data_IF_382474703474
#
_entry.id   IF_382474703474
#
_cell.length_a   1.000
_cell.length_b   1.000
_cell.length_c   1.000
_cell.angle_alpha   90.00
_cell.angle_beta   90.00
_cell.angle_gamma   90.00
#
_symmetry.space_group_name_H-M   'P 1'
#
loop_
_entity.id
_entity.type
_entity.pdbx_description
1 polymer ?
#
# COMPACT_ATOMS: atom_id res chain seq x y z
N UNK A 1 33.58 -15.29 -95.47
CA UNK A 1 32.75 -14.07 -94.57
C UNK A 1 33.65 -14.63 -93.35
N UNK A 2 35.12 -14.81 -93.07
CA UNK A 2 35.47 -14.90 -91.59
C UNK A 2 36.57 -13.78 -91.18
N UNK A 3 35.86 -12.88 -90.50
CA UNK A 3 36.88 -11.76 -90.09
C UNK A 3 36.23 -11.79 -88.61
N UNK A 4 37.28 -11.79 -87.65
CA UNK A 4 37.61 -10.74 -86.47
C UNK A 4 36.25 -10.97 -85.32
N UNK A 5 35.96 -12.06 -84.71
CA UNK A 5 36.16 -11.73 -83.16
C UNK A 5 37.46 -12.03 -82.63
N UNK A 6 37.85 -11.03 -81.92
CA UNK A 6 39.15 -10.81 -80.89
C UNK A 6 38.28 -11.48 -79.96
N UNK A 7 38.76 -12.90 -79.63
CA UNK A 7 39.07 -13.74 -78.27
C UNK A 7 39.28 -12.54 -77.15
N UNK A 8 39.85 -12.02 -77.00
CA UNK A 8 40.76 -10.92 -76.65
C UNK A 8 40.01 -10.07 -75.69
N UNK A 9 39.17 -9.29 -76.16
CA UNK A 9 37.79 -8.51 -76.03
C UNK A 9 36.65 -9.22 -75.25
N UNK A 10 36.37 -10.60 -76.31
CA UNK A 10 35.34 -11.31 -75.18
C UNK A 10 35.60 -11.73 -74.35
N UNK A 11 36.57 -12.15 -73.74
CA UNK A 11 37.53 -12.90 -72.26
C UNK A 11 37.20 -11.25 -71.19
N UNK A 12 37.27 -10.06 -72.12
CA UNK A 12 37.35 -8.53 -71.60
C UNK A 12 35.98 -8.26 -70.75
N UNK A 13 35.03 -8.36 -71.83
CA UNK A 13 33.47 -8.51 -71.56
C UNK A 13 32.79 -9.53 -70.49
N UNK A 14 33.50 -10.87 -70.67
CA UNK A 14 32.91 -11.16 -69.91
C UNK A 14 33.41 -11.34 -68.33
N UNK A 15 34.82 -10.93 -68.13
CA UNK A 15 35.41 -10.59 -66.97
C UNK A 15 34.77 -9.21 -66.56
N UNK A 16 34.15 -8.14 -67.39
CA UNK A 16 33.74 -7.10 -66.77
C UNK A 16 32.15 -6.98 -66.14
N UNK A 17 31.17 -8.25 -66.86
CA UNK A 17 29.87 -8.43 -66.47
C UNK A 17 30.33 -8.48 -65.08
N UNK A 18 29.73 -7.65 -64.22
CA UNK A 18 28.96 -7.46 -62.77
C UNK A 18 28.19 -8.92 -62.43
N UNK A 19 29.05 -9.75 -61.33
CA UNK A 19 27.82 -10.74 -60.88
C UNK A 19 26.17 -10.62 -60.36
N UNK A 20 25.71 -9.60 -60.37
CA UNK A 20 24.64 -9.37 -60.39
C UNK A 20 23.42 -9.35 -61.86
N UNK A 21 24.53 -9.97 -62.45
CA UNK A 21 23.72 -9.96 -63.90
C UNK A 21 24.21 -11.53 -64.80
N UNK A 22 23.43 -12.42 -64.54
CA UNK A 22 23.18 -14.08 -64.84
C UNK A 22 22.51 -13.94 -66.16
N UNK A 23 22.74 -13.92 -67.04
CA UNK A 23 21.72 -14.00 -67.72
C UNK A 23 21.95 -15.38 -68.94
N UNK A 24 21.47 -16.44 -69.31
CA UNK A 24 21.22 -16.85 -70.32
C UNK A 24 22.66 -17.20 -71.43
N UNK A 25 22.84 -15.97 -71.35
CA UNK A 25 23.49 -15.68 -72.40
C UNK A 25 24.91 -15.71 -72.28
N UNK A 26 25.22 -15.09 -71.10
CA UNK A 26 26.48 -15.21 -70.11
C UNK A 26 26.87 -16.12 -70.03
N UNK A 27 26.12 -17.45 -69.38
CA UNK A 27 26.25 -19.08 -68.88
C UNK A 27 27.06 -19.43 -70.06
N UNK A 28 26.09 -19.49 -71.17
CA UNK A 28 26.66 -19.60 -72.14
C UNK A 28 28.30 -19.43 -73.08
N UNK A 29 27.92 -18.38 -72.77
CA UNK A 29 29.68 -17.55 -73.43
C UNK A 29 30.73 -18.21 -72.76
N UNK A 30 30.70 -18.58 -71.31
CA UNK A 30 31.63 -19.19 -70.00
C UNK A 30 31.56 -20.62 -70.30
N UNK A 31 30.94 -21.03 -70.85
CA UNK A 31 30.67 -22.40 -70.79
C UNK A 31 31.76 -23.13 -72.37
N UNK A 32 31.85 -21.89 -73.11
CA UNK A 32 32.58 -22.19 -74.51
C UNK A 32 33.87 -21.12 -74.13
N UNK A 33 34.12 -21.18 -73.36
CA UNK A 33 35.61 -20.10 -73.09
C UNK A 33 36.53 -21.22 -71.74
N UNK A 34 36.04 -22.35 -71.23
CA UNK A 34 36.56 -23.01 -70.52
C UNK A 34 36.93 -22.55 -69.09
N UNK A 35 35.98 -21.58 -68.60
CA UNK A 35 35.78 -21.48 -67.14
C UNK A 35 34.52 -22.50 -66.55
N UNK A 36 35.50 -23.02 -65.43
CA UNK A 36 34.56 -23.87 -64.75
C UNK A 36 33.86 -22.77 -63.37
N UNK A 37 32.83 -24.18 -63.53
CA UNK A 37 31.76 -23.29 -62.73
C UNK A 37 32.06 -23.30 -60.83
N UNK A 38 33.23 -23.84 -60.45
CA UNK A 38 33.52 -24.19 -59.42
C UNK A 38 34.38 -22.50 -58.87
N UNK A 39 35.03 -21.72 -60.24
CA UNK A 39 35.54 -20.52 -59.79
C UNK A 39 34.56 -19.35 -59.75
N UNK A 40 32.89 -19.79 -60.03
CA UNK A 40 31.92 -18.64 -59.55
C UNK A 40 31.33 -18.83 -58.14
N UNK A 41 31.20 -20.31 -57.72
CA UNK A 41 30.60 -19.96 -56.22
C UNK A 41 31.55 -19.29 -55.40
N UNK A 42 32.38 -19.07 -54.98
CA UNK A 42 33.16 -18.45 -53.95
C UNK A 42 32.85 -16.77 -54.30
N UNK A 43 32.99 -16.40 -55.61
CA UNK A 43 32.63 -14.67 -55.65
C UNK A 43 30.81 -14.75 -55.38
N UNK A 44 30.33 -15.82 -55.70
CA UNK A 44 28.73 -15.13 -55.54
C UNK A 44 28.42 -15.07 -53.87
N UNK A 45 28.98 -16.51 -53.07
CA UNK A 45 28.75 -16.68 -51.93
C UNK A 45 29.37 -15.08 -51.44
N UNK A 46 30.99 -14.66 -51.66
CA UNK A 46 30.96 -13.63 -50.83
C UNK A 46 30.23 -12.07 -51.42
N UNK A 47 29.55 -12.14 -52.39
CA UNK A 47 28.49 -11.29 -52.72
C UNK A 47 27.14 -11.19 -51.87
N UNK A 48 26.54 -12.93 -51.60
CA UNK A 48 25.75 -12.63 -50.68
C UNK A 48 25.81 -12.57 -49.48
N UNK A 49 26.67 -12.89 -49.04
CA UNK A 49 27.35 -12.57 -47.68
C UNK A 49 27.19 -10.47 -47.39
N UNK A 50 27.97 -10.14 -48.43
CA UNK A 50 28.04 -8.69 -48.41
C UNK A 50 26.20 -8.63 -48.49
N UNK A 51 25.20 -8.39 -49.43
CA UNK A 51 24.36 -8.10 -49.09
C UNK A 51 23.07 -8.38 -48.14
N UNK A 52 23.70 -9.61 -47.30
CA UNK A 52 22.61 -10.10 -46.20
C UNK A 52 23.52 -8.78 -44.50
N UNK A 53 24.51 -8.90 -45.18
CA UNK A 53 24.91 -7.47 -44.10
C UNK A 53 24.63 -6.39 -44.26
N UNK A 54 24.32 -5.86 -45.64
CA UNK A 54 23.72 -4.39 -46.01
C UNK A 54 22.53 -4.16 -45.34
N UNK A 55 21.53 -5.51 -45.07
CA UNK A 55 20.46 -5.37 -45.52
C UNK A 55 19.90 -4.45 -43.59
N UNK A 56 18.93 -3.87 -44.24
CA UNK A 56 18.83 -2.64 -42.82
C UNK A 56 17.47 -3.18 -41.94
N UNK A 57 16.87 -3.78 -42.56
CA UNK A 57 15.83 -4.32 -41.27
C UNK A 57 15.15 -5.90 -41.82
N UNK A 58 14.79 -6.70 -41.18
CA UNK A 58 13.87 -7.63 -41.29
C UNK A 58 13.13 -8.21 -42.50
N UNK A 59 12.59 -6.97 -42.75
CA UNK A 59 11.90 -7.12 -44.52
C UNK A 59 13.01 -7.01 -45.41
N UNK A 60 13.73 -6.46 -45.50
CA UNK A 60 15.08 -6.65 -46.59
C UNK A 60 15.90 -7.98 -46.28
N UNK A 61 15.88 -8.23 -45.36
CA UNK A 61 17.02 -9.47 -45.01
C UNK A 61 16.22 -10.65 -45.41
N UNK A 62 14.68 -10.64 -45.11
CA UNK A 62 14.12 -11.65 -46.03
C UNK A 62 14.15 -11.81 -47.33
N UNK A 63 13.61 -10.32 -47.94
CA UNK A 63 14.06 -10.37 -49.35
C UNK A 63 14.92 -11.04 -49.84
N UNK A 64 16.31 -10.47 -49.43
CA UNK A 64 17.55 -10.85 -49.57
C UNK A 64 17.89 -12.27 -49.45
N UNK A 65 17.37 -13.19 -48.40
CA UNK A 65 17.54 -14.35 -48.65
C UNK A 65 16.92 -14.96 -49.49
N UNK A 66 15.28 -14.86 -50.00
CA UNK A 66 14.60 -14.94 -51.00
C UNK A 66 15.45 -14.30 -52.45
N UNK A 67 16.20 -14.08 -52.54
CA UNK A 67 16.97 -13.80 -53.92
C UNK A 67 17.89 -14.68 -53.74
N UNK A 68 18.31 -14.98 -52.52
CA UNK A 68 20.11 -15.87 -52.97
C UNK A 68 19.72 -17.28 -52.85
N UNK A 69 18.51 -17.78 -51.22
CA UNK A 69 18.65 -18.77 -51.22
C UNK A 69 17.43 -19.33 -51.28
N UNK A 70 15.95 -18.79 -51.94
CA UNK A 70 15.13 -19.23 -52.26
C UNK A 70 14.41 -20.06 -53.16
N UNK A 71 13.64 -20.63 -53.42
CA UNK A 71 13.11 -21.61 -54.42
C UNK A 71 13.19 -20.73 -56.28
N UNK A 72 13.92 -19.90 -56.05
CA UNK A 72 14.60 -19.07 -57.32
C UNK A 72 15.94 -18.48 -56.88
N UNK A 73 16.11 -18.38 -56.01
CA UNK A 73 17.40 -17.91 -55.66
C UNK A 73 18.12 -18.75 -56.35
N UNK A 74 19.59 -17.48 -56.00
CA UNK A 74 20.99 -17.50 -57.41
C UNK A 74 21.52 -19.04 -57.12
N UNK A 75 21.83 -19.69 -55.86
CA UNK A 75 22.24 -21.18 -54.93
C UNK A 75 21.29 -21.74 -55.55
N UNK A 76 19.60 -21.95 -55.67
CA UNK A 76 19.08 -22.96 -56.01
C UNK A 76 19.56 -23.20 -57.43
N UNK A 77 19.10 -21.46 -58.42
CA UNK A 77 19.69 -22.13 -59.78
C UNK A 77 20.88 -22.96 -60.07
N UNK A 78 22.34 -22.30 -59.26
CA UNK A 78 23.52 -23.24 -59.25
C UNK A 78 23.11 -24.50 -58.99
N UNK A 79 22.64 -25.29 -57.92
CA UNK A 79 22.27 -26.48 -57.91
C UNK A 79 21.57 -27.78 -59.05
N UNK A 80 20.88 -26.34 -59.69
CA UNK A 80 20.29 -26.90 -60.94
C UNK A 80 21.38 -27.48 -62.20
N UNK A 81 22.43 -26.83 -62.14
CA UNK A 81 22.96 -26.87 -62.89
C UNK A 81 24.53 -27.64 -62.88
N UNK A 82 24.54 -28.27 -61.22
CA UNK A 82 24.74 -29.36 -60.81
C UNK A 82 24.82 -30.62 -61.70
N UNK A 83 23.53 -30.49 -62.12
CA UNK A 83 23.48 -31.66 -63.70
C UNK A 83 24.03 -31.95 -64.51
N UNK A 84 24.41 -30.39 -65.23
CA UNK A 84 25.38 -30.68 -66.78
C UNK A 84 26.90 -30.95 -66.12
N UNK A 85 27.07 -31.20 -65.27
CA UNK A 85 28.98 -30.94 -64.76
C UNK A 85 29.27 -33.07 -64.97
N UNK A 86 30.59 -33.20 -65.43
CA UNK A 86 31.42 -34.27 -64.96
C UNK A 86 30.87 -35.10 -64.02
N UNK A 87 30.59 -36.16 -63.95
CA UNK A 87 30.33 -37.08 -62.43
C UNK A 87 31.71 -37.24 -61.65
N UNK A 88 33.38 -36.50 -62.07
CA UNK A 88 34.11 -36.34 -61.33
C UNK A 88 34.38 -35.06 -60.76
N UNK A 89 33.41 -33.88 -61.01
CA UNK A 89 33.52 -32.56 -60.67
C UNK A 89 32.37 -32.34 -59.36
N UNK A 90 30.97 -33.10 -59.80
CA UNK A 90 30.05 -33.16 -59.44
C UNK A 90 29.71 -33.16 -57.75
N UNK A 91 30.66 -34.29 -56.77
CA UNK A 91 31.17 -34.36 -55.64
C UNK A 91 31.49 -32.84 -55.22
N UNK A 92 32.77 -32.29 -55.39
CA UNK A 92 33.79 -31.52 -55.23
C UNK A 92 33.03 -29.81 -55.69
N UNK A 93 31.87 -29.60 -56.46
CA UNK A 93 30.91 -28.58 -56.85
C UNK A 93 29.75 -28.32 -55.90
N UNK A 94 29.32 -29.93 -55.12
CA UNK A 94 28.48 -30.02 -53.99
C UNK A 94 28.47 -29.52 -53.08
N UNK A 95 30.05 -29.92 -52.81
CA UNK A 95 30.30 -29.73 -51.11
C UNK A 95 30.89 -28.52 -51.05
N UNK A 96 31.15 -27.89 -52.10
CA UNK A 96 31.58 -26.28 -52.03
C UNK A 96 29.85 -25.64 -51.92
N UNK A 97 28.74 -25.41 -52.93
CA UNK A 97 27.58 -24.95 -52.94
C UNK A 97 27.04 -25.11 -51.24
N UNK A 98 27.30 -26.34 -50.54
CA UNK A 98 26.34 -27.01 -49.60
C UNK A 98 27.24 -26.06 -48.51
N UNK A 99 28.55 -25.45 -48.60
CA UNK A 99 29.85 -25.12 -47.67
C UNK A 99 29.20 -23.78 -47.54
N UNK A 100 29.37 -23.30 -49.10
CA UNK A 100 28.52 -21.67 -48.59
C UNK A 100 27.09 -21.93 -48.42
N UNK A 101 26.01 -22.78 -48.66
CA UNK A 101 24.56 -22.14 -47.93
C UNK A 101 25.10 -22.34 -47.13
N UNK A 102 25.80 -23.07 -46.22
CA UNK A 102 25.84 -23.42 -44.57
C UNK A 102 26.34 -21.79 -43.97
N UNK A 103 27.66 -21.55 -44.52
CA UNK A 103 28.21 -19.82 -43.71
C UNK A 103 26.78 -18.79 -44.14
N UNK A 104 26.54 -18.75 -45.38
CA UNK A 104 25.01 -17.99 -45.48
C UNK A 104 23.63 -18.23 -44.80
N UNK A 105 23.60 -19.27 -44.21
CA UNK A 105 22.41 -19.78 -43.21
C UNK A 105 23.10 -19.13 -41.86
N UNK A 106 23.82 -19.14 -41.51
CA UNK A 106 24.49 -18.89 -40.29
C UNK A 106 24.42 -17.21 -40.44
N UNK A 107 25.01 -16.69 -41.35
CA UNK A 107 25.50 -14.97 -41.59
C UNK A 107 23.98 -14.36 -41.55
N UNK A 108 22.97 -15.18 -41.90
CA UNK A 108 21.26 -15.08 -41.70
C UNK A 108 21.12 -14.98 -40.52
N UNK A 109 21.26 -16.13 -39.39
CA UNK A 109 20.78 -15.78 -38.18
C UNK A 109 21.37 -15.18 -37.33
N UNK A 110 22.46 -14.84 -37.48
CA UNK A 110 23.43 -13.73 -36.66
C UNK A 110 22.87 -12.37 -37.41
N UNK A 111 22.58 -11.86 -38.34
CA UNK A 111 22.05 -10.72 -39.08
C UNK A 111 20.59 -10.59 -38.34
N UNK A 112 20.04 -11.32 -38.71
CA UNK A 112 18.41 -11.53 -37.95
C UNK A 112 18.74 -11.06 -36.18
N UNK A 113 19.48 -12.03 -35.64
CA UNK A 113 19.12 -11.88 -33.98
C UNK A 113 19.70 -10.18 -33.91
N UNK A 114 21.30 -9.56 -34.93
CA UNK A 114 21.71 -8.53 -34.38
C UNK A 114 20.24 -7.22 -34.27
N UNK A 115 19.12 -7.26 -35.80
CA UNK A 115 18.03 -6.75 -36.11
C UNK A 115 17.00 -6.77 -35.40
N UNK A 116 16.85 -8.09 -34.24
CA UNK A 116 15.99 -7.85 -33.89
C UNK A 116 16.42 -7.50 -31.91
N UNK A 117 18.11 -7.41 -31.73
CA UNK A 117 17.95 -6.97 -30.99
C UNK A 117 17.73 -5.12 -30.54
N UNK A 118 18.29 -4.73 -32.01
CA UNK A 118 18.63 -3.90 -32.16
C UNK A 118 16.83 -2.90 -32.19
N UNK A 119 16.38 -3.38 -32.88
CA UNK A 119 14.59 -3.24 -32.75
C UNK A 119 13.93 -3.62 -31.34
N UNK A 120 14.67 -3.97 -30.58
CA UNK A 120 14.54 -4.54 -28.94
C UNK A 120 14.48 -3.14 -28.10
N UNK A 121 15.62 -2.51 -28.60
CA UNK A 121 16.55 -1.54 -27.71
C UNK A 121 15.68 -0.17 -27.77
N UNK A 122 15.28 0.39 -26.53
CA UNK A 122 14.20 1.37 -26.98
C UNK A 122 14.84 2.86 -27.58
N UNK A 123 14.14 3.02 -28.44
CA UNK A 123 14.79 4.20 -29.70
C UNK A 123 15.20 5.60 -28.64
N UNK A 124 15.09 5.99 -27.37
CA UNK A 124 15.39 6.89 -27.07
C UNK A 124 15.95 6.45 -25.89
N UNK A 125 17.27 7.10 -25.34
CA UNK A 125 17.90 6.33 -24.09
C UNK A 125 17.46 6.62 -22.60
N UNK A 126 16.50 5.45 -22.16
CA UNK A 126 16.66 5.56 -20.91
C UNK A 126 17.26 7.12 -19.46
N UNK A 127 16.56 7.65 -19.41
CA UNK A 127 17.06 8.54 -18.24
C UNK A 127 17.42 7.92 -16.99
N UNK A 128 18.25 7.54 -16.59
CA UNK A 128 18.28 6.77 -15.11
C UNK A 128 18.84 7.93 -14.20
N UNK A 129 19.09 9.12 -14.47
CA UNK A 129 18.82 10.31 -13.20
C UNK A 129 17.44 10.24 -12.93
N UNK A 130 16.53 9.86 -13.97
CA UNK A 130 15.11 10.59 -13.25
C UNK A 130 14.98 9.33 -12.20
N UNK A 131 14.14 10.62 -10.93
CA UNK A 131 13.62 9.10 -9.62
C UNK A 131 12.79 8.49 -9.96
N UNK A 132 12.83 7.12 -10.03
CA UNK A 132 12.04 6.07 -10.44
C UNK A 132 10.78 6.29 -9.51
N UNK A 133 9.68 5.39 -9.64
CA UNK A 133 8.19 5.25 -9.18
C UNK A 133 8.70 4.93 -7.61
N UNK A 134 8.89 6.10 -6.73
CA UNK A 134 8.71 5.95 -5.39
C UNK A 134 6.68 4.56 -4.90
N UNK A 135 7.40 3.83 -4.31
CA UNK A 135 6.05 3.05 -3.65
C UNK A 135 5.44 4.24 -2.94
N UNK A 136 4.35 3.93 -2.94
CA UNK A 136 3.62 4.79 -1.81
C UNK A 136 3.84 4.35 -0.19
N UNK A 137 4.56 4.84 0.45
CA UNK A 137 4.58 4.31 1.84
C UNK A 137 3.19 4.45 2.15
N UNK A 138 2.73 3.35 2.91
CA UNK A 138 1.69 3.82 4.02
C UNK A 138 1.84 4.36 5.06
N UNK A 139 0.46 5.06 5.74
CA UNK A 139 0.59 6.22 6.93
C UNK A 139 -0.34 5.52 7.76
N UNK A 140 -0.21 6.05 9.13
CA UNK A 140 -1.10 5.65 10.26
C UNK A 140 -2.21 6.70 9.41
N UNK A 141 -3.55 5.55 10.32
CA UNK A 141 -4.83 6.17 10.13
C UNK A 141 -4.85 7.54 10.90
N UNK A 142 -5.52 8.59 10.50
CA UNK A 142 -5.59 10.04 11.44
C UNK A 142 -5.63 9.84 12.75
N UNK A 143 -6.96 9.05 13.08
CA UNK A 143 -7.15 8.22 14.54
C UNK A 143 -6.27 7.86 15.22
N UNK A 144 -5.37 7.27 14.84
CA UNK A 144 -3.85 6.08 15.34
C UNK A 144 -2.99 7.35 15.68
N UNK A 145 -2.68 8.41 14.69
CA UNK A 145 -1.92 9.26 14.99
C UNK A 145 -2.07 10.48 15.72
N UNK A 146 -3.46 10.80 16.02
CA UNK A 146 -3.82 11.49 17.22
C UNK A 146 -3.71 10.95 18.53
N UNK A 147 -3.80 9.43 18.47
CA UNK A 147 -4.02 8.76 19.88
C UNK A 147 -2.90 9.06 20.31
N UNK A 148 -1.78 8.07 19.71
CA UNK A 148 -0.39 7.98 19.40
C UNK A 148 0.24 9.59 20.23
N UNK A 149 -0.34 10.62 20.02
CA UNK A 149 0.08 12.05 20.72
C UNK A 149 -0.51 12.16 21.81
N UNK A 150 -1.61 11.64 21.66
CA UNK A 150 -2.32 12.11 23.55
C UNK A 150 -1.85 11.07 24.11
N UNK A 151 -1.17 9.87 23.95
CA UNK A 151 -0.44 8.72 24.64
C UNK A 151 0.85 9.50 25.55
N UNK A 152 1.26 9.99 24.21
CA UNK A 152 2.86 10.76 24.25
C UNK A 152 2.62 11.74 25.13
N UNK A 153 1.55 12.72 25.31
CA UNK A 153 2.02 13.65 25.93
C UNK A 153 1.24 13.35 27.67
N UNK A 154 0.49 12.70 27.63
CA UNK A 154 0.28 11.80 29.06
C UNK A 154 1.41 11.00 29.94
N UNK A 155 1.90 10.07 28.51
CA UNK A 155 3.60 9.65 29.32
C UNK A 155 4.27 11.01 29.72
N UNK A 156 4.34 11.87 29.31
CA UNK A 156 5.51 13.07 29.86
C UNK A 156 5.12 13.05 31.14
N UNK A 157 3.97 12.85 31.90
CA UNK A 157 3.36 13.37 33.01
C UNK A 157 3.41 12.00 33.55
N UNK A 158 3.94 11.18 33.01
CA UNK A 158 4.04 9.58 34.14
C UNK A 158 2.49 8.57 34.03
N UNK A 159 1.79 8.96 32.75
CA UNK A 159 0.74 7.76 33.32
C UNK A 159 1.09 6.45 31.85
N UNK A 160 0.69 5.52 32.29
CA UNK A 160 0.54 4.28 31.89
C UNK A 160 -0.66 3.52 31.12
N UNK A 161 -0.53 3.57 29.88
CA UNK A 161 -1.43 3.01 29.45
C UNK A 161 -2.37 1.31 29.67
N UNK A 162 -3.44 1.88 30.00
CA UNK A 162 -4.57 0.74 30.50
C UNK A 162 -5.29 0.15 29.20
N UNK A 163 -5.44 -1.03 28.68
CA UNK A 163 -6.45 -1.79 28.39
C UNK A 163 -7.37 -2.81 28.77
N UNK A 164 -8.29 -2.88 28.25
CA UNK A 164 -9.48 -3.81 28.56
C UNK A 164 -10.54 -4.51 27.61
N UNK A 165 -11.25 -5.27 27.90
CA UNK A 165 -12.23 -5.53 27.05
C UNK A 165 -13.41 -4.79 26.55
N UNK A 166 -13.97 -4.89 25.67
CA UNK A 166 -14.95 -3.98 24.47
C UNK A 166 -16.63 -4.72 24.92
N UNK A 167 -16.59 -5.99 25.23
CA UNK A 167 -17.52 -6.43 25.83
C UNK A 167 -17.55 -7.22 27.58
N UNK A 168 -18.37 -6.23 27.91
CA UNK A 168 -18.41 -6.10 29.34
C UNK A 168 -19.86 -6.67 29.96
N UNK A 169 -19.69 -6.42 31.56
CA UNK A 169 -21.11 -6.72 31.87
C UNK A 169 -21.37 -5.50 32.45
N UNK A 170 -23.08 -5.61 33.47
CA UNK A 170 -23.53 -4.35 34.02
C UNK A 170 -22.39 -3.80 35.14
N UNK A 171 -22.10 -4.53 35.80
CA UNK A 171 -20.77 -4.22 37.24
C UNK A 171 -20.08 -2.96 36.79
N UNK A 172 -19.14 -3.44 35.49
CA UNK A 172 -17.91 -3.12 35.30
C UNK A 172 -18.49 -1.75 34.46
N UNK A 173 -19.35 -1.69 33.76
CA UNK A 173 -20.35 -0.39 33.17
C UNK A 173 -20.98 0.48 33.82
N UNK A 174 -21.62 0.03 35.12
CA UNK A 174 -22.62 0.73 35.61
C UNK A 174 -22.64 0.85 37.23
N UNK A 175 -22.76 -0.55 38.07
CA UNK A 175 -22.93 -0.42 39.18
C UNK A 175 -21.40 0.16 40.03
N UNK A 176 -20.51 -0.29 39.34
CA UNK A 176 -19.03 -0.43 39.82
C UNK A 176 -18.84 1.35 39.97
N UNK A 177 -19.23 1.80 38.85
CA UNK A 177 -19.69 3.34 38.80
C UNK A 177 -20.32 4.43 39.47
N UNK A 178 -20.89 3.90 40.35
CA UNK A 178 -22.26 4.29 40.84
C UNK A 178 -23.21 4.52 39.77
N UNK A 179 -23.65 4.12 38.84
CA UNK A 179 -24.62 4.43 38.08
C UNK A 179 -25.84 3.58 38.24
N UNK A 180 -26.86 4.62 38.70
CA UNK A 180 -28.19 3.51 39.32
C UNK A 180 -28.95 2.69 38.05
N UNK A 181 -29.70 2.08 38.81
CA UNK A 181 -30.51 0.97 38.02
C UNK A 181 -31.26 1.98 36.66
N UNK A 182 -32.16 2.75 36.82
CA UNK A 182 -33.38 3.62 36.42
C UNK A 182 -32.45 4.86 35.69
N UNK A 183 -30.76 4.57 35.24
CA UNK A 183 -30.05 5.87 34.36
C UNK A 183 -30.43 5.58 33.07
N UNK A 184 -30.48 6.55 32.18
CA UNK A 184 -31.15 6.40 31.14
C UNK A 184 -29.65 6.08 30.51
N UNK A 185 -28.77 5.98 30.59
CA UNK A 185 -27.53 4.94 29.69
C UNK A 185 -27.38 3.71 29.80
N UNK A 186 -28.76 2.92 30.63
CA UNK A 186 -28.81 1.29 31.22
C UNK A 186 -29.85 0.87 29.67
N UNK A 187 -30.45 2.32 29.57
CA UNK A 187 -31.52 1.59 28.75
C UNK A 187 -30.75 1.09 27.45
N UNK A 188 -31.60 0.09 27.12
CA UNK A 188 -31.43 -0.40 25.67
C UNK A 188 -31.66 0.35 24.24
N UNK A 189 -32.17 1.08 24.21
CA UNK A 189 -32.09 2.24 23.91
C UNK A 189 -30.82 2.89 23.32
N UNK A 190 -29.87 3.26 24.39
CA UNK A 190 -28.61 4.00 24.22
C UNK A 190 -27.55 2.84 24.30
N UNK A 191 -27.76 1.62 24.91
CA UNK A 191 -26.62 0.82 25.31
C UNK A 191 -26.78 -0.40 23.84
N UNK A 192 -26.13 -0.90 23.50
CA UNK A 192 -26.05 -2.41 23.09
C UNK A 192 -25.92 -3.72 24.08
N UNK A 193 -27.12 -4.28 24.22
CA UNK A 193 -26.68 -5.53 25.21
C UNK A 193 -26.76 -6.50 24.25
N UNK A 194 -26.03 -7.85 24.59
CA UNK A 194 -25.61 -8.84 23.47
C UNK A 194 -26.48 -9.93 24.24
N UNK A 195 -27.30 -10.70 23.30
CA UNK A 195 -28.29 -11.84 23.68
C UNK A 195 -27.64 -13.05 24.22
N UNK A 196 -28.27 -13.84 25.35
CA UNK A 196 -27.37 -14.43 26.14
C UNK A 196 -27.03 -15.20 25.57
N UNK A 197 -27.61 -16.33 24.51
CA UNK A 197 -27.74 -17.37 23.91
C UNK A 197 -25.63 -17.22 23.07
N UNK A 198 -25.27 -16.24 22.40
CA UNK A 198 -23.77 -16.29 21.74
C UNK A 198 -22.65 -15.72 23.07
N UNK A 199 -23.20 -15.06 23.86
CA UNK A 199 -22.17 -14.44 24.66
C UNK A 199 -21.29 -15.63 25.91
N UNK A 200 -22.44 -16.74 26.46
CA UNK A 200 -21.91 -17.39 27.37
C UNK A 200 -20.80 -18.65 27.41
N UNK A 201 -20.29 -18.00 25.80
CA UNK A 201 -18.90 -19.03 25.78
C UNK A 201 -17.79 -18.28 25.71
N UNK A 202 -17.93 -16.62 25.59
CA UNK A 202 -16.48 -15.73 25.81
C UNK A 202 -16.21 -15.45 27.36
N UNK A 203 -16.54 -15.40 28.80
CA UNK A 203 -16.22 -15.03 29.70
C UNK A 203 -16.44 -15.76 31.03
N UNK A 204 -15.96 -16.47 31.44
CA UNK A 204 -15.82 -17.59 31.99
C UNK A 204 -14.32 -17.45 33.19
N UNK A 205 -13.84 -16.41 33.40
CA UNK A 205 -13.33 -16.05 34.49
C UNK A 205 -13.60 -16.47 35.72
N UNK A 206 -13.02 -16.76 36.98
CA UNK A 206 -13.57 -17.39 37.73
C UNK A 206 -13.75 -16.20 39.24
N UNK A 207 -13.78 -14.65 38.64
CA UNK A 207 -14.06 -13.78 39.41
C UNK A 207 -15.68 -13.48 39.77
N UNK A 208 -16.36 -13.15 38.04
CA UNK A 208 -17.61 -13.42 37.86
C UNK A 208 -18.67 -13.82 38.53
N UNK A 209 -18.38 -14.36 39.81
CA UNK A 209 -19.21 -15.18 40.47
C UNK A 209 -20.09 -14.42 41.52
N UNK A 210 -20.38 -13.38 41.40
CA UNK A 210 -20.82 -12.59 42.70
C UNK A 210 -21.92 -11.50 42.55
N UNK A 211 -22.52 -12.03 41.25
CA UNK A 211 -24.06 -11.65 41.33
C UNK A 211 -25.01 -12.59 41.45
N UNK A 212 -26.20 -12.23 42.13
CA UNK A 212 -26.92 -13.08 43.26
C UNK A 212 -27.47 -14.55 42.19
N UNK A 213 -27.94 -15.20 43.33
CA UNK A 213 -27.80 -16.74 43.11
C UNK A 213 -28.65 -16.97 41.72
N UNK A 214 -28.28 -17.16 40.55
CA UNK A 214 -28.65 -18.14 39.28
C UNK A 214 -29.10 -16.91 37.77
N UNK A 215 -28.86 -15.73 38.45
CA UNK A 215 -29.12 -15.05 36.61
C UNK A 215 -27.23 -14.52 35.86
N UNK A 216 -27.25 -14.78 34.81
CA UNK A 216 -26.20 -14.71 33.97
C UNK A 216 -26.00 -13.44 34.02
N UNK A 217 -24.66 -12.80 34.31
CA UNK A 217 -24.90 -11.26 33.82
C UNK A 217 -24.97 -11.05 32.50
N UNK A 218 -25.48 -9.71 31.70
CA UNK A 218 -26.03 -8.92 30.70
C UNK A 218 -24.76 -8.38 30.35
N UNK A 219 -24.49 -9.38 29.52
CA UNK A 219 -23.29 -8.88 28.42
C UNK A 219 -23.80 -7.56 27.73
N UNK A 220 -22.69 -6.72 27.50
CA UNK A 220 -23.20 -5.59 26.65
C UNK A 220 -21.50 -4.63 26.17
N UNK A 221 -21.77 -3.91 24.65
CA UNK A 221 -20.63 -3.54 24.70
C UNK A 221 -20.60 -2.13 25.17
N UNK A 222 -19.04 -1.96 25.90
CA UNK A 222 -19.05 -1.25 26.67
C UNK A 222 -19.49 0.42 26.04
N UNK A 223 -19.75 1.25 26.62
CA UNK A 223 -20.49 2.97 26.32
C UNK A 223 -19.76 3.67 26.32
N UNK A 224 -18.49 3.47 27.20
CA UNK A 224 -17.19 4.14 27.58
C UNK A 224 -15.90 3.49 27.98
N UNK A 225 -14.89 3.94 28.30
CA UNK A 225 -13.71 3.11 28.50
C UNK A 225 -13.49 3.15 30.45
N UNK A 226 -14.18 3.48 30.99
CA UNK A 226 -14.46 3.93 32.20
C UNK A 226 -14.30 2.07 32.84
N UNK A 227 -15.15 1.02 32.40
CA UNK A 227 -15.10 -0.32 33.03
C UNK A 227 -13.42 -0.59 33.35
N UNK A 228 -12.77 0.03 32.30
CA UNK A 228 -11.20 -0.78 32.53
C UNK A 228 -10.48 0.20 33.51
N UNK A 229 -10.92 1.40 34.50
CA UNK A 229 -10.59 2.00 35.59
C UNK A 229 -10.96 0.98 36.51
N UNK A 230 -12.11 0.82 37.00
CA UNK A 230 -12.77 -0.27 37.94
C UNK A 230 -12.02 -1.98 37.87
N UNK A 231 -11.41 -1.98 36.83
CA UNK A 231 -10.85 -3.28 36.63
C UNK A 231 -9.38 -3.23 37.36
N UNK A 232 -8.82 -1.90 36.21
CA UNK A 232 -7.59 -1.80 37.31
C UNK A 232 -7.09 -1.43 38.91
N UNK A 233 -8.33 -0.21 39.46
CA UNK A 233 -8.33 -0.28 40.56
C UNK A 233 -8.41 -1.61 41.32
N UNK A 234 -9.19 -2.52 41.47
CA UNK A 234 -9.69 -3.94 41.70
C UNK A 234 -8.40 -4.70 41.73
N UNK A 235 -7.08 -4.53 40.49
CA UNK A 235 -6.03 -5.27 40.53
C UNK A 235 -4.97 -4.79 41.32
N UNK A 236 -4.70 -3.67 41.33
CA UNK A 236 -3.67 -2.99 42.36
C UNK A 236 -4.11 -1.95 43.56
N UNK A 237 -3.03 -1.90 44.44
CA UNK A 237 -3.58 -0.97 45.35
C UNK A 237 -2.84 0.42 44.73
N UNK A 238 -3.69 1.69 45.23
CA UNK A 238 -2.72 3.19 44.65
C UNK A 238 -1.27 3.02 45.43
N UNK A 239 -0.69 4.19 44.49
CA UNK A 239 -1.61 5.09 43.31
C UNK A 239 -1.61 4.73 41.90
N UNK A 240 -2.75 5.00 41.39
CA UNK A 240 -2.77 4.58 40.28
C UNK A 240 -3.37 5.33 39.25
N UNK A 241 -2.32 5.57 37.93
CA UNK A 241 -1.97 6.46 37.24
C UNK A 241 -1.85 6.25 35.74
N UNK A 242 -3.64 6.15 35.15
CA UNK A 242 -3.29 5.42 33.67
C UNK A 242 -4.45 5.98 32.63
N UNK A 243 -4.17 6.31 31.42
CA UNK A 243 -5.46 6.46 30.54
C UNK A 243 -5.66 5.28 29.65
N UNK A 244 -6.80 5.72 29.08
CA UNK A 244 -7.41 3.89 28.73
C UNK A 244 -8.29 4.74 27.20
N UNK A 245 -7.45 4.44 26.25
CA UNK A 245 -7.43 4.96 24.60
C UNK A 245 -8.72 3.39 24.00
N UNK A 246 -10.23 3.79 24.05
CA UNK A 246 -10.27 2.32 23.56
C UNK A 246 -11.83 2.87 22.80
N UNK A 247 -11.90 2.00 21.78
CA UNK A 247 -13.10 1.37 21.20
C UNK A 247 -14.91 1.57 22.38
N UNK A 248 -15.37 2.42 21.58
CA UNK A 248 -16.68 2.58 22.81
C UNK A 248 -17.82 2.44 21.48
N UNK A 249 -18.92 1.86 22.26
CA UNK A 249 -20.20 1.99 21.46
C UNK A 249 -21.55 2.48 21.96
N UNK A 250 -21.98 3.04 21.04
CA UNK A 250 -23.44 3.76 21.81
C UNK A 250 -24.53 3.57 20.83
N UNK A 251 -26.17 3.24 21.05
CA UNK A 251 -27.20 3.43 19.85
C UNK A 251 -27.66 4.63 19.13
N UNK A 252 -26.95 5.51 19.14
CA UNK A 252 -26.52 6.62 18.56
C UNK A 252 -26.79 6.68 16.45
N UNK A 253 -27.93 7.45 16.17
CA UNK A 253 -27.98 7.66 14.61
C UNK A 253 -26.61 7.91 13.87
N UNK A 254 -26.31 7.41 12.93
CA UNK A 254 -25.35 7.83 12.38
C UNK A 254 -25.46 9.59 11.70
N UNK A 255 -24.67 10.17 11.92
CA UNK A 255 -24.80 11.99 11.30
C UNK A 255 -23.12 12.33 11.33
N UNK A 256 -23.11 13.88 11.04
CA UNK A 256 -21.89 14.18 11.05
C UNK A 256 -21.45 14.18 12.13
N UNK A 257 -21.60 14.27 13.61
CA UNK A 257 -21.12 14.16 14.52
C UNK A 257 -21.09 13.30 15.70
N UNK A 258 -22.41 12.33 14.88
CA UNK A 258 -22.18 11.27 15.75
C UNK A 258 -21.74 9.64 15.16
N UNK A 259 -21.67 8.46 15.57
CA UNK A 259 -21.54 7.35 14.67
C UNK A 259 -21.33 6.11 16.06
N UNK A 260 -22.26 5.39 15.70
CA UNK A 260 -22.66 3.98 16.46
C UNK A 260 -21.27 3.56 17.48
N UNK A 261 -20.29 3.38 16.75
CA UNK A 261 -19.39 3.30 17.01
C UNK A 261 -17.65 4.09 16.98
N UNK A 262 -17.25 5.05 17.94
CA UNK A 262 -16.27 5.64 18.25
C UNK A 262 -15.53 5.20 19.23
N UNK A 263 -14.28 6.15 18.90
CA UNK A 263 -12.88 5.82 20.23
C UNK A 263 -13.05 7.09 21.02
N UNK A 264 -12.60 6.46 22.20
CA UNK A 264 -12.42 7.54 23.77
C UNK A 264 -11.35 6.91 24.46
N UNK A 265 -11.07 8.50 25.00
CA UNK A 265 -9.92 8.25 25.93
C UNK A 265 -10.37 8.33 27.44
N UNK A 266 -9.84 7.94 27.85
CA UNK A 266 -10.14 8.42 29.75
C UNK A 266 -8.54 8.23 30.48
N UNK A 267 -8.59 8.98 31.38
CA UNK A 267 -8.03 9.16 32.59
C UNK A 267 -8.14 9.05 33.87
N UNK A 268 -7.63 8.08 34.72
CA UNK A 268 -7.77 8.25 36.14
C UNK A 268 -6.55 8.54 36.43
N UNK A 269 -6.58 8.71 37.58
CA UNK A 269 -5.37 9.17 38.81
C UNK A 269 -5.55 9.53 40.21
N UNK A 270 -4.90 7.96 40.64
CA UNK A 270 -5.73 8.39 41.80
C UNK A 270 -4.70 8.47 43.15
N UNK A 271 -4.45 8.94 44.07
CA UNK A 271 -3.30 8.61 45.36
C UNK A 271 -3.41 9.70 46.34
N UNK A 272 -2.77 9.95 47.27
CA UNK A 272 -3.47 10.91 48.23
C UNK A 272 -3.24 12.12 48.29
N UNK A 273 -4.51 12.92 48.74
CA UNK A 273 -4.30 14.55 48.42
C UNK A 273 -4.66 14.79 47.03
N UNK A 274 -4.92 14.27 46.44
CA UNK A 274 -5.59 14.40 44.99
C UNK A 274 -6.45 15.71 44.92
N UNK A 275 -6.31 16.67 44.15
CA UNK A 275 -7.22 18.02 44.42
C UNK A 275 -7.88 18.18 42.96
N UNK A 276 -8.68 18.90 42.98
CA UNK A 276 -9.37 19.42 41.66
C UNK A 276 -8.16 20.44 40.80
N UNK A 277 -7.55 20.73 41.46
CA UNK A 277 -6.26 21.96 41.00
C UNK A 277 -5.67 20.69 40.18
N UNK A 278 -5.23 19.79 40.52
CA UNK A 278 -4.24 18.56 39.82
C UNK A 278 -5.23 18.02 38.56
N UNK A 279 -6.31 17.97 38.63
CA UNK A 279 -7.03 17.62 37.40
C UNK A 279 -7.24 18.95 36.06
N UNK A 280 -7.04 20.04 36.78
CA UNK A 280 -7.29 21.04 36.23
C UNK A 280 -5.74 21.51 35.52
N UNK A 281 -4.69 21.13 36.34
CA UNK A 281 -3.20 21.54 35.89
C UNK A 281 -3.03 20.16 34.32
N UNK A 282 -3.20 19.02 34.73
CA UNK A 282 -3.32 18.39 33.66
C UNK A 282 -3.71 18.24 32.58
N UNK A 283 -5.21 18.59 32.67
CA UNK A 283 -5.86 19.08 31.66
C UNK A 283 -5.30 19.86 30.80
N UNK A 284 -5.34 21.02 31.39
CA UNK A 284 -4.85 22.26 30.45
C UNK A 284 -3.23 22.07 29.74
N UNK A 285 -2.56 21.19 30.35
CA UNK A 285 -1.27 20.71 29.97
C UNK A 285 -1.36 20.09 28.74
N UNK A 286 -2.22 18.90 28.62
CA UNK A 286 -2.17 17.75 27.56
C UNK A 286 -3.06 19.13 26.57
N UNK A 287 -3.98 19.55 26.94
CA UNK A 287 -4.92 20.58 25.84
C UNK A 287 -3.88 21.45 25.33
N UNK A 288 -3.45 21.97 26.05
CA UNK A 288 -2.14 23.15 25.39
C UNK A 288 -1.00 22.39 24.22
N UNK A 289 -0.33 21.48 24.70
CA UNK A 289 -0.07 20.49 23.88
C UNK A 289 -0.19 19.64 22.42
N UNK A 290 -1.49 19.43 22.75
CA UNK A 290 -1.92 18.50 21.59
C UNK A 290 -3.05 19.73 20.59
N UNK A 291 -3.41 20.97 21.38
CA UNK A 291 -4.34 22.03 20.17
C UNK A 291 -3.49 23.38 20.02
N UNK A 292 -2.20 23.48 20.81
CA UNK A 292 -1.38 24.96 20.79
C UNK A 292 -1.65 25.72 22.31
N UNK A 293 -0.32 26.31 22.29
CA UNK A 293 -0.30 26.91 23.67
C UNK A 293 -1.44 28.49 23.96
N UNK A 294 -1.90 28.57 23.06
CA UNK A 294 -2.57 29.77 22.74
C UNK A 294 -4.13 29.01 23.33
N UNK A 295 -4.39 27.74 23.77
CA UNK A 295 -5.84 27.09 23.50
C UNK A 295 -5.98 27.33 25.40
N UNK A 296 -7.17 28.27 25.56
CA UNK A 296 -8.00 28.49 26.70
C UNK A 296 -9.09 27.89 27.00
N UNK A 297 -8.97 27.16 28.28
CA UNK A 297 -9.58 25.93 29.12
C UNK A 297 -10.65 26.60 30.15
N UNK A 298 -11.76 26.33 30.02
CA UNK A 298 -13.10 26.31 31.39
C UNK A 298 -13.44 25.70 31.59
N UNK A 299 -13.94 25.00 32.95
CA UNK A 299 -14.61 23.98 33.61
C UNK A 299 -15.64 24.53 33.82
N UNK A 300 -16.98 23.98 33.44
CA UNK A 300 -18.36 24.04 33.55
C UNK A 300 -18.76 23.62 34.49
N UNK A 301 -19.66 23.31 35.78
CA UNK A 301 -20.43 22.54 36.28
C UNK A 301 -21.38 21.83 35.66
N UNK A 302 -20.88 20.00 36.39
CA UNK A 302 -22.29 19.28 35.54
C UNK A 302 -22.57 17.93 36.43
N UNK A 303 -23.19 16.96 36.12
CA UNK A 303 -23.37 16.20 37.01
C UNK A 303 -23.24 14.80 36.46
N UNK A 304 -22.05 14.08 36.81
CA UNK A 304 -21.92 12.74 36.77
C UNK A 304 -22.07 11.89 37.76
N UNK A 305 -22.65 10.58 37.73
CA UNK A 305 -22.88 9.26 38.80
C UNK A 305 -22.05 9.00 39.75
N UNK A 306 -20.70 9.35 39.06
CA UNK A 306 -19.37 8.44 39.19
C UNK A 306 -18.18 9.84 39.85
N UNK A 307 -18.65 10.77 39.64
CA UNK A 307 -17.99 11.77 40.11
C UNK A 307 -18.58 12.67 40.65
N UNK A 308 -17.72 13.87 41.52
CA UNK A 308 -18.22 14.75 42.50
C UNK A 308 -17.22 15.35 43.13
N UNK A 309 -16.76 16.58 42.86
CA UNK A 309 -17.46 17.43 41.98
C UNK A 309 -17.58 17.04 40.49
N UNK A 310 -18.52 17.24 39.51
CA UNK A 310 -18.32 17.20 37.96
C UNK A 310 -18.28 18.25 37.78
N UNK A 311 -17.49 18.34 36.31
CA UNK A 311 -17.18 18.98 35.08
C UNK A 311 -17.22 19.11 33.55
N UNK A 312 -18.09 19.49 32.97
CA UNK A 312 -17.62 20.03 31.47
C UNK A 312 -16.25 20.97 31.45
N UNK A 313 -15.62 20.18 30.08
CA UNK A 313 -14.57 21.07 29.94
C UNK A 313 -14.57 21.85 28.47
N UNK A 314 -14.86 23.04 28.49
CA UNK A 314 -14.84 23.79 27.04
C UNK A 314 -13.47 24.62 26.69
N UNK A 315 -13.23 23.96 25.92
CA UNK A 315 -11.83 25.11 24.78
C UNK A 315 -12.18 26.14 24.05
N UNK A 316 -11.35 27.01 23.84
CA UNK A 316 -11.76 28.14 22.83
C UNK A 316 -10.14 28.34 22.33
N UNK A 317 -9.74 28.28 21.20
CA UNK A 317 -8.80 28.56 20.38
C UNK A 317 -8.82 29.27 18.64
N UNK A 318 -7.46 29.45 18.19
CA UNK A 318 -8.25 29.84 16.91
C UNK A 318 -8.90 29.22 16.00
N UNK A 319 -9.09 27.42 15.88
CA UNK A 319 -9.77 26.85 15.22
C UNK A 319 -11.17 26.87 15.74
N UNK A 320 -11.38 26.58 16.77
CA UNK A 320 -12.82 26.90 17.44
C UNK A 320 -13.31 28.21 16.89
N UNK A 321 -12.85 29.06 16.74
CA UNK A 321 -13.32 30.60 16.31
C UNK A 321 -13.39 30.34 14.63
N UNK A 322 -12.74 29.55 13.89
CA UNK A 322 -13.07 29.06 12.15
C UNK A 322 -14.15 29.03 12.36
N UNK A 323 -14.53 28.48 13.26
CA UNK A 323 -16.04 27.08 12.89
C UNK A 323 -17.13 27.88 13.73
N UNK A 324 -16.92 29.43 13.82
CA UNK A 324 -17.63 30.09 14.14
C UNK A 324 -18.32 30.26 15.43
N UNK A 325 -17.76 29.32 16.52
CA UNK A 325 -18.05 29.29 18.04
C UNK A 325 -16.88 30.05 18.70
N UNK A 326 -17.46 30.72 20.04
CA UNK A 326 -16.21 31.04 21.17
C UNK A 326 -16.25 30.03 21.61
N UNK A 327 -16.58 29.14 22.06
CA UNK A 327 -16.04 27.62 23.34
C UNK A 327 -16.79 26.62 22.57
N UNK A 328 -16.17 25.38 22.63
CA UNK A 328 -16.24 24.14 22.03
C UNK A 328 -16.29 23.09 23.15
N UNK A 329 -17.02 22.32 23.59
CA UNK A 329 -17.11 21.38 24.80
C UNK A 329 -16.31 20.24 24.09
N UNK A 330 -15.67 19.67 25.52
CA UNK A 330 -14.59 18.19 24.07
C UNK A 330 -14.47 17.29 25.40
N UNK A 331 -14.56 17.57 26.69
CA UNK A 331 -14.93 16.51 27.86
C UNK A 331 -15.32 16.74 28.95
N UNK A 332 -15.92 15.45 29.77
CA UNK A 332 -15.98 15.18 31.19
C UNK A 332 -15.11 15.15 32.22
N UNK A 333 -15.42 15.56 32.87
CA UNK A 333 -14.15 15.15 33.82
C UNK A 333 -14.95 15.40 35.22
N UNK A 334 -14.33 15.03 36.67
CA UNK A 334 -14.61 15.49 38.30
C UNK A 334 -13.73 14.54 39.15
N UNK A 335 -13.73 14.74 40.28
CA UNK A 335 -13.00 14.09 41.43
C UNK A 335 -13.75 12.39 41.17
N UNK A 336 -13.65 11.34 41.48
CA UNK A 336 -13.82 10.42 41.40
C UNK A 336 -14.35 10.30 43.06
N UNK A 337 -16.25 9.49 42.68
CA UNK A 337 -16.82 9.60 43.83
C UNK A 337 -16.55 8.63 44.89
N UNK A 338 -17.23 9.00 46.29
CA UNK A 338 -16.41 8.20 46.98
C UNK A 338 -17.07 6.74 46.95
N UNK A 339 -18.44 6.76 46.82
CA UNK A 339 -18.92 4.81 46.34
C UNK A 339 -18.44 4.47 45.43
N UNK A 340 -17.38 4.85 44.67
CA UNK A 340 -16.38 4.36 43.64
C UNK A 340 -15.72 3.59 44.03
N UNK A 341 -14.58 4.75 44.61
CA UNK A 341 -13.69 4.06 45.44
C UNK A 341 -14.08 2.49 47.08
N UNK A 342 -15.06 2.59 47.21
CA UNK A 342 -15.94 1.49 48.20
C UNK A 342 -16.08 0.44 47.57
N UNK A 343 -16.46 0.39 45.98
CA UNK A 343 -17.14 -0.60 45.67
C UNK A 343 -15.70 -1.07 44.87
N UNK A 344 -14.26 -0.49 44.51
CA UNK A 344 -13.27 -1.64 44.65
C UNK A 344 -12.35 -1.92 45.78
N UNK A 345 -13.17 -1.23 46.87
CA UNK A 345 -11.85 -1.99 48.19
C UNK A 345 -11.16 -0.91 48.30
N UNK A 346 -11.28 0.58 48.11
CA UNK A 346 -10.78 1.67 48.56
C UNK A 346 -11.16 2.41 49.67
N UNK A 347 -10.44 2.66 50.68
CA UNK A 347 -10.92 3.19 51.46
C UNK A 347 -11.02 5.23 51.27
N UNK A 348 -11.97 5.46 50.82
CA UNK A 348 -12.18 7.03 50.26
C UNK A 348 -11.89 7.95 51.20
N UNK A 349 -11.57 7.86 53.02
CA UNK A 349 -10.94 9.05 53.60
C UNK A 349 -9.22 8.70 53.39
N UNK A 350 -8.74 7.52 52.88
CA UNK A 350 -7.57 7.83 52.71
C UNK A 350 -7.15 8.40 51.08
N UNK A 351 -7.73 8.01 50.53
CA UNK A 351 -7.54 7.85 48.70
C UNK A 351 -8.59 8.83 47.95
N UNK A 352 -8.04 9.90 47.34
CA UNK A 352 -8.64 10.64 46.66
C UNK A 352 -8.34 10.49 45.23
N UNK A 353 -8.82 10.82 44.15
CA UNK A 353 -8.68 10.72 42.90
C UNK A 353 -9.39 11.94 41.73
N UNK A 354 -9.20 12.24 40.53
CA UNK A 354 -10.51 12.25 39.60
C UNK A 354 -10.12 11.30 38.15
N UNK A 355 -11.05 11.78 37.30
CA UNK A 355 -11.00 11.34 36.03
C UNK A 355 -11.29 12.18 35.53
N UNK A 356 -11.19 11.50 33.72
CA UNK A 356 -11.73 12.57 32.30
C UNK A 356 -12.05 11.68 31.46
N UNK A 357 -12.82 12.06 30.25
CA UNK A 357 -12.83 11.36 29.07
C UNK A 357 -13.56 12.09 28.26
N UNK A 358 -12.55 12.14 27.43
CA UNK A 358 -13.23 13.16 25.82
C UNK A 358 -13.11 11.84 24.47
N UNK A 359 -14.22 12.05 23.60
CA UNK A 359 -13.65 11.57 21.93
C UNK A 359 -12.31 11.76 21.54
N UNK A 360 -11.55 10.83 21.17
CA UNK A 360 -10.59 11.24 19.92
C UNK A 360 -10.78 11.77 18.69
N UNK A 361 -11.88 10.91 17.74
CA UNK A 361 -12.68 12.23 16.70
C UNK A 361 -12.59 13.50 16.54
N UNK A 362 -13.10 13.77 18.09
CA UNK A 362 -13.66 15.53 18.18
C UNK A 362 -11.89 16.04 17.96
N UNK A 363 -11.60 15.30 18.74
CA UNK A 363 -9.62 16.36 18.35
C UNK A 363 -9.03 16.53 16.80
N UNK A 364 -9.44 14.58 16.50
CA UNK A 364 -9.20 14.61 15.05
C UNK A 364 -9.62 16.07 14.21
N UNK A 365 -11.25 15.75 14.28
CA UNK A 365 -11.42 16.65 13.55
C UNK A 365 -11.66 18.45 13.51
N UNK A 366 -11.12 18.55 14.45
CA UNK A 366 -11.04 20.19 15.07
C UNK A 366 -9.14 20.32 14.62
N UNK A 367 -8.33 19.08 14.54
CA UNK A 367 -7.09 19.37 13.98
C UNK A 367 -6.67 19.62 12.77
N UNK A 368 -7.30 18.62 12.15
CA UNK A 368 -7.71 18.43 10.45
C UNK A 368 -8.56 19.28 9.91
N UNK A 369 -9.60 20.02 10.42
CA UNK A 369 -10.70 20.51 10.20
C UNK A 369 -11.75 19.71 9.14
N UNK A 370 -12.37 18.53 10.02
CA UNK A 370 -12.85 17.33 9.18
C UNK A 370 -14.27 18.11 10.03
N UNK A 371 -15.42 17.59 9.05
CA UNK A 371 -16.40 18.41 9.17
C UNK A 371 -17.83 17.05 9.55
N UNK A 372 -17.32 16.19 9.38
CA UNK A 372 -18.13 14.71 9.48
C UNK A 372 -17.43 13.49 9.88
N UNK A 373 -17.59 13.00 10.98
CA UNK A 373 -16.87 11.79 11.70
C UNK A 373 -16.92 10.42 10.90
N UNK A 374 -17.79 10.44 10.05
CA UNK A 374 -18.45 8.81 8.65
C UNK A 374 -17.18 9.27 8.32
N UNK A 375 -16.41 10.22 7.66
CA UNK A 375 -15.43 10.17 7.13
C UNK A 375 -13.84 9.11 7.37
N UNK A 376 -14.38 9.39 8.85
CA UNK A 376 -13.31 8.55 9.92
C UNK A 376 -13.41 6.62 9.32
N UNK A 377 -14.53 6.49 8.91
CA UNK A 377 -14.56 4.97 9.15
C UNK A 377 -15.17 4.62 7.56
N UNK A 378 -15.10 5.18 6.84
CA UNK A 378 -15.71 5.07 5.46
C UNK A 378 -14.28 4.21 4.53
N UNK A 379 -13.59 4.31 5.30
CA UNK A 379 -12.27 3.87 4.45
C UNK A 379 -11.94 4.40 3.36
N UNK A 380 -12.24 5.63 3.02
CA UNK A 380 -12.02 6.28 1.05
C UNK A 380 -10.04 6.28 1.33
N UNK A 381 -9.66 5.97 0.41
CA UNK A 381 -8.10 6.07 0.69
C UNK A 381 -7.81 7.50 -0.13
N UNK A 382 -8.48 8.29 -1.03
CA UNK A 382 -8.36 9.88 -1.05
C UNK A 382 -8.72 10.62 0.15
N UNK A 383 -9.74 10.61 1.41
CA UNK A 383 -9.32 10.90 2.35
C UNK A 383 -8.33 10.52 3.13
N UNK A 384 -7.93 9.25 3.23
CA UNK A 384 -6.80 8.32 4.04
C UNK A 384 -4.87 8.77 3.35
N UNK A 385 -5.00 9.04 2.42
CA UNK A 385 -3.87 9.65 2.16
C UNK A 385 -3.32 11.05 2.10
N UNK A 386 -4.37 12.22 2.69
CA UNK A 386 -4.30 13.63 3.13
C UNK A 386 -3.45 13.69 4.49
N UNK A 387 -3.15 12.44 5.36
CA UNK A 387 -2.56 12.63 6.29
C UNK A 387 -1.42 11.72 6.32
#
# INVERSE_FOLDING_TARGET
MAALFDDRKLVRIARKCSPNFFCDFCARLRLNLGMSLLDDIEPLGQAALADLKAAPDLAALEQTKGAWIGPHGKFTALMKQLGTLSKEEKPAAGKLINAAKAGLEAALAERRDELELAAALPKEPTDFSAPGRRRALGKLHPLTQVTEDIVRSFRKIGFVVADGPEIENEYYCFDALNTPADHPARDSQDTFYLGVGQASRLSQTSEDKRSEAGATPALLLRTHTSSVQIRVMKSQPPPVRIIVPGRVYRRDNADATHNPTFQQIEGLYVDKNVTVGDLKGTVEFVFKELLGEETKIRFRPHYFSYTEPSFEIDFSNALVKKLGKEWLEIAGCGMVHPQVFENVGYDPEIWTGWAFGFGIERIAMIRYGINDIRLFYENDVRFLKQF
#
